data_IF_269953082160
#
_entry.id   IF_269953082160
#
_cell.length_a   1.000
_cell.length_b   1.000
_cell.length_c   1.000
_cell.angle_alpha   90.00
_cell.angle_beta   90.00
_cell.angle_gamma   90.00
#
_symmetry.space_group_name_H-M   'P 1'
#
loop_
_entity.id
_entity.type
_entity.pdbx_description
1 polymer ?
#
# COMPACT_ATOMS: atom_id res chain seq x y z
N UNK A 1 -31.12 12.74 0.48
CA UNK A 1 -29.88 13.61 0.26
C UNK A 1 -29.39 11.75 -0.73
N UNK A 2 -28.44 12.17 -1.58
CA UNK A 2 -28.20 11.00 -2.37
C UNK A 2 -27.02 10.39 -1.23
N UNK A 3 -26.85 8.86 -1.40
CA UNK A 3 -25.46 8.28 -0.58
C UNK A 3 -24.44 8.71 -1.37
N UNK A 4 -23.23 8.74 -0.80
CA UNK A 4 -22.44 8.77 -1.31
C UNK A 4 -21.66 7.42 -2.01
N UNK A 5 -21.76 7.53 -3.38
CA UNK A 5 -20.80 5.94 -3.42
C UNK A 5 -19.08 6.01 -3.30
N UNK A 6 -19.33 4.74 -2.79
CA UNK A 6 -17.85 3.99 -2.49
C UNK A 6 -17.19 3.10 -3.70
N UNK A 7 -17.25 3.49 -4.79
CA UNK A 7 -16.70 2.90 -5.87
C UNK A 7 -16.01 1.27 -5.97
N UNK A 8 -14.94 1.01 -4.57
CA UNK A 8 -14.30 0.04 -4.57
C UNK A 8 -15.37 -1.13 -4.30
N UNK A 9 -16.59 -0.91 -3.12
CA UNK A 9 -16.84 -1.45 -2.67
C UNK A 9 -18.79 -1.69 -3.38
N UNK A 10 -18.98 -0.76 -3.63
CA UNK A 10 -20.16 -0.19 -4.21
C UNK A 10 -20.54 -0.84 -5.99
N UNK A 11 -19.53 -0.29 -6.39
CA UNK A 11 -19.53 -0.67 -7.73
C UNK A 11 -18.67 -1.73 -8.64
N UNK A 12 -17.26 -1.99 -8.00
CA UNK A 12 -16.42 -3.14 -8.81
C UNK A 12 -17.57 -4.55 -8.49
N UNK A 13 -18.18 -5.13 -7.75
CA UNK A 13 -18.23 -6.42 -7.10
C UNK A 13 -19.72 -6.21 -8.71
N UNK A 14 -19.78 -5.44 -9.20
CA UNK A 14 -20.95 -5.30 -10.36
C UNK A 14 -19.98 -6.25 -11.45
N UNK A 15 -19.23 -5.84 -12.04
CA UNK A 15 -18.22 -6.09 -12.98
C UNK A 15 -17.56 -7.29 -12.45
N UNK A 16 -16.99 -7.48 -10.83
CA UNK A 16 -16.18 -8.84 -10.87
C UNK A 16 -17.13 -9.25 -9.66
N UNK A 17 -17.37 -9.89 -9.35
CA UNK A 17 -18.98 -10.72 -8.92
C UNK A 17 -17.70 -11.34 -7.62
N UNK A 18 -16.73 -12.29 -7.96
CA UNK A 18 -15.51 -12.74 -7.13
C UNK A 18 -14.63 -11.84 -6.66
N UNK A 19 -14.52 -10.58 -6.72
CA UNK A 19 -13.46 -9.86 -6.73
C UNK A 19 -13.68 -9.42 -5.05
N UNK A 20 -12.80 -9.97 -4.09
CA UNK A 20 -12.56 -9.19 -2.73
C UNK A 20 -12.13 -7.77 -2.87
N UNK A 21 -12.36 -6.84 -2.38
CA UNK A 21 -11.88 -5.62 -1.75
C UNK A 21 -11.58 -5.70 -0.27
N UNK A 22 -10.11 -5.27 -0.57
CA UNK A 22 -9.69 -4.58 1.18
C UNK A 22 -9.55 -2.96 0.89
N UNK A 23 -9.44 -2.61 2.27
CA UNK A 23 -8.86 -1.54 2.60
C UNK A 23 -7.86 -1.59 3.96
N UNK A 24 -6.44 -1.59 3.44
CA UNK A 24 -5.39 -1.16 4.77
C UNK A 24 -5.52 0.26 5.10
N UNK A 25 -5.98 0.29 5.83
CA UNK A 25 -5.00 1.75 7.09
C UNK A 25 -3.86 1.60 7.73
N UNK A 26 -3.29 2.66 7.82
CA UNK A 26 -2.27 3.26 9.07
C UNK A 26 -2.36 4.31 9.16
N UNK A 27 -1.43 4.94 10.42
CA UNK A 27 -1.38 6.10 11.13
C UNK A 27 -0.48 7.17 10.02
N UNK A 28 -1.11 8.03 9.25
CA UNK A 28 -0.36 9.16 8.29
C UNK A 28 0.32 10.12 8.84
N UNK A 29 0.94 10.52 9.92
CA UNK A 29 1.58 10.74 10.43
C UNK A 29 3.21 10.47 10.93
N UNK A 30 3.21 10.32 9.58
CA UNK A 30 4.68 9.94 9.06
C UNK A 30 5.59 11.00 9.01
N UNK A 31 6.41 11.80 10.15
CA UNK A 31 7.04 12.58 9.68
C UNK A 31 8.40 12.56 9.05
N UNK A 32 8.45 12.88 7.99
CA UNK A 32 9.92 13.29 7.56
C UNK A 32 11.10 13.60 8.63
N UNK A 33 12.44 12.98 8.89
CA UNK A 33 13.43 13.35 9.05
C UNK A 33 14.00 14.92 9.92
N UNK A 34 13.11 15.25 10.16
CA UNK A 34 13.36 16.68 10.94
C UNK A 34 12.87 17.08 12.29
N UNK A 35 12.97 16.56 13.40
CA UNK A 35 12.75 16.62 14.55
C UNK A 35 13.51 15.36 15.50
N UNK A 36 12.81 15.74 16.63
CA UNK A 36 13.60 14.75 17.54
C UNK A 36 12.75 13.54 17.99
N UNK A 37 13.63 12.31 17.83
CA UNK A 37 13.44 11.00 17.82
C UNK A 37 12.42 10.32 19.07
N UNK A 38 11.30 10.42 19.59
CA UNK A 38 10.81 10.04 20.22
C UNK A 38 9.23 9.06 19.83
N UNK A 39 9.41 8.05 19.35
CA UNK A 39 8.15 7.47 19.08
C UNK A 39 7.58 7.73 17.72
N UNK A 40 7.96 7.93 16.18
CA UNK A 40 7.68 7.77 14.98
C UNK A 40 7.58 6.53 13.68
N UNK A 41 6.17 6.18 13.82
CA UNK A 41 6.23 4.99 13.11
C UNK A 41 6.52 5.72 11.74
N UNK A 42 7.37 4.70 10.98
CA UNK A 42 8.33 4.86 9.68
C UNK A 42 7.20 4.25 8.72
N UNK A 43 7.72 4.61 7.22
CA UNK A 43 7.34 3.85 6.30
C UNK A 43 7.64 2.59 6.06
N UNK A 44 9.25 2.00 6.60
CA UNK A 44 9.37 0.81 7.10
C UNK A 44 8.71 0.03 7.84
N UNK A 45 8.36 0.53 9.03
CA UNK A 45 7.51 -0.20 9.97
C UNK A 45 6.15 -0.66 9.26
N UNK A 46 5.39 0.80 8.91
CA UNK A 46 3.80 -0.01 7.99
C UNK A 46 3.91 -0.86 7.31
N UNK A 47 5.21 -0.44 6.11
CA UNK A 47 5.36 -1.97 5.18
C UNK A 47 5.24 -3.38 5.32
N UNK A 48 6.33 -3.35 6.39
CA UNK A 48 6.14 -4.64 7.11
C UNK A 48 4.99 -5.22 7.95
N UNK A 49 4.32 -4.53 8.42
CA UNK A 49 3.10 -4.71 9.51
C UNK A 49 2.21 -4.70 7.89
N UNK A 50 2.09 -3.80 7.05
CA UNK A 50 1.06 -4.40 5.95
C UNK A 50 1.69 -5.74 5.26
N UNK A 51 2.73 -5.98 5.42
CA UNK A 51 3.10 -7.29 3.84
C UNK A 51 2.49 -8.34 5.29
N UNK A 52 2.82 -8.23 6.73
CA UNK A 52 2.19 -9.77 7.31
C UNK A 52 0.48 -9.51 7.72
N UNK A 53 0.29 -8.34 7.82
CA UNK A 53 -1.34 -8.57 7.70
C UNK A 53 -1.80 -8.81 6.50
N UNK A 54 -1.74 -9.00 5.46
CA UNK A 54 -2.45 -9.06 4.14
C UNK A 54 -1.58 -10.37 3.40
N UNK A 55 -0.54 -10.58 3.90
CA UNK A 55 -0.30 -12.14 3.98
C UNK A 55 -1.35 -13.20 4.87
N UNK A 56 -1.06 -12.92 6.40
CA UNK A 56 -2.08 -13.82 6.74
C UNK A 56 -4.07 -13.33 6.44
N UNK A 57 -4.30 -12.37 5.76
CA UNK A 57 -6.08 -12.18 5.33
C UNK A 57 -6.15 -13.43 3.93
N UNK A 58 -5.16 -13.50 3.53
CA UNK A 58 -4.85 -14.31 2.12
C UNK A 58 -4.25 -15.79 2.53
N UNK A 59 -3.68 -16.17 3.58
CA UNK A 59 -3.34 -17.81 3.53
C UNK A 59 -4.51 -18.64 3.05
N UNK A 60 -5.64 -18.42 2.84
CA UNK A 60 -6.22 -19.44 2.36
C UNK A 60 -6.41 -19.80 0.83
N UNK A 61 -6.32 -18.18 0.38
CA UNK A 61 -6.20 -18.54 -1.05
C UNK A 61 -4.59 -17.32 -1.51
N UNK A 62 -3.63 -18.46 -1.03
CA UNK A 62 -2.41 -17.27 -1.39
C UNK A 62 -1.47 -16.91 -2.69
N UNK A 63 -2.50 -17.74 -3.84
CA UNK A 63 -2.16 -17.45 -4.94
C UNK A 63 -3.19 -16.83 -5.84
N UNK A 64 -4.32 -16.07 -4.97
CA UNK A 64 -5.07 -15.61 -5.62
C UNK A 64 -4.64 -14.08 -6.10
N UNK A 65 -5.41 -13.29 -7.92
CA UNK A 65 -4.35 -12.43 -7.90
C UNK A 65 -4.80 -11.15 -7.58
N UNK A 66 -3.71 -10.16 -6.79
CA UNK A 66 -3.48 -9.57 -6.56
C UNK A 66 -3.09 -7.47 -7.28
N UNK A 67 -4.40 -6.60 -6.70
CA UNK A 67 -4.31 -5.60 -7.99
C UNK A 67 -4.25 -4.54 -6.14
N UNK A 68 -2.88 -3.54 -6.22
CA UNK A 68 -3.29 -2.61 -5.49
C UNK A 68 -3.69 -1.36 -6.24
N UNK A 69 -4.65 -0.43 -5.54
CA UNK A 69 -4.83 0.91 -5.36
C UNK A 69 -4.07 1.87 -4.97
N UNK A 70 -3.02 2.54 -5.02
CA UNK A 70 -2.64 2.85 -3.64
C UNK A 70 -2.67 4.41 -3.99
N UNK A 71 -3.20 5.56 -3.19
CA UNK A 71 -2.57 7.43 -3.41
C UNK A 71 -1.40 7.49 -1.91
N UNK A 72 -0.80 8.70 -2.81
CA UNK A 72 0.15 9.40 -2.02
C UNK A 72 1.03 8.42 -1.34
N UNK A 73 1.65 8.55 -0.21
CA UNK A 73 2.42 7.95 1.06
C UNK A 73 2.06 6.64 0.59
N UNK A 74 1.10 5.65 0.40
CA UNK A 74 0.54 4.22 -0.05
C UNK A 74 0.82 3.41 -0.71
N UNK A 75 1.32 4.55 -1.85
CA UNK A 75 2.12 3.90 -3.32
C UNK A 75 3.55 3.62 -3.03
N UNK A 76 4.07 4.32 -1.62
CA UNK A 76 5.50 3.86 -1.20
C UNK A 76 5.90 2.81 -0.25
N UNK A 77 4.38 2.79 0.76
CA UNK A 77 4.21 1.95 1.18
C UNK A 77 4.23 0.39 0.47
N UNK A 78 3.33 0.44 -0.08
CA UNK A 78 3.25 -0.54 -0.93
C UNK A 78 4.56 -1.16 -2.05
N UNK A 79 5.33 -0.30 -2.70
CA UNK A 79 6.57 -0.21 -3.15
C UNK A 79 7.82 -1.29 -2.15
N UNK A 80 7.51 -0.48 -0.53
CA UNK A 80 8.65 -0.94 0.01
C UNK A 80 8.31 -2.64 0.18
N UNK A 81 6.37 -2.56 0.86
CA UNK A 81 6.58 -3.55 1.36
C UNK A 81 6.41 -4.92 0.02
N UNK A 82 6.31 -4.98 -1.27
CA UNK A 82 6.77 -5.86 -1.86
C UNK A 82 8.34 -5.92 -2.21
N UNK A 83 9.17 -4.78 -2.15
CA UNK A 83 10.43 -4.97 -2.17
C UNK A 83 11.30 -6.10 -0.97
N UNK A 84 10.12 -6.32 0.51
CA UNK A 84 10.45 -7.38 1.48
C UNK A 84 9.91 -8.02 0.88
N UNK A 85 8.89 -8.53 0.35
CA UNK A 85 8.29 -9.38 0.35
C UNK A 85 9.09 -10.38 -0.88
N UNK A 86 9.85 -9.74 -1.87
CA UNK A 86 10.71 -9.90 -2.85
C UNK A 86 11.75 -10.63 -2.22
N UNK A 87 12.61 -10.29 -1.03
CA UNK A 87 13.80 -10.71 -0.36
C UNK A 87 13.15 -11.78 0.67
N UNK A 88 12.11 -12.22 0.74
CA UNK A 88 11.49 -13.53 1.45
C UNK A 88 11.79 -14.42 0.86
N UNK A 89 11.87 -14.51 -0.55
CA UNK A 89 12.36 -15.94 -0.67
C UNK A 89 12.39 -17.33 -0.06
N UNK A 90 13.68 -16.91 0.25
CA UNK A 90 14.15 -17.88 0.84
C UNK A 90 14.19 -18.28 2.28
N UNK A 91 13.90 -17.30 2.97
CA UNK A 91 13.89 -17.72 4.71
C UNK A 91 12.13 -17.74 4.93
N UNK A 92 11.26 -16.95 4.27
CA UNK A 92 9.64 -16.85 4.59
C UNK A 92 8.81 -17.07 3.16
N UNK A 93 9.15 -17.80 2.85
CA UNK A 93 8.32 -18.43 1.30
C UNK A 93 6.91 -18.15 1.08
N UNK A 94 6.12 -18.60 2.27
CA UNK A 94 4.52 -17.70 2.57
C UNK A 94 4.84 -16.48 2.32
N UNK A 95 5.64 -15.21 2.81
CA UNK A 95 5.56 -13.56 2.94
C UNK A 95 6.11 -13.11 0.77
N UNK A 96 7.00 -14.03 0.60
CA UNK A 96 7.18 -14.01 -0.86
C UNK A 96 5.85 -14.55 -1.54
N UNK A 97 5.42 -14.90 -1.91
CA UNK A 97 3.96 -15.27 -2.49
C UNK A 97 3.10 -14.29 -2.67
N UNK A 98 3.20 -13.01 -1.73
CA UNK A 98 2.62 -11.97 -1.82
C UNK A 98 2.89 -10.85 -3.37
N UNK A 99 4.70 -11.10 -3.64
CA UNK A 99 4.83 -10.67 -5.02
C UNK A 99 4.05 -11.66 -5.87
N UNK A 100 4.33 -12.77 -5.86
CA UNK A 100 4.29 -13.80 -6.97
C UNK A 100 2.51 -13.27 -7.51
N UNK A 101 1.53 -13.14 -6.26
CA UNK A 101 0.18 -12.75 -6.57
C UNK A 101 -0.27 -11.23 -6.98
N UNK A 102 1.16 -10.56 -6.97
CA UNK A 102 0.67 -8.95 -7.50
C UNK A 102 0.95 -9.19 -8.77
N UNK A 103 -0.60 -9.11 -9.66
CA UNK A 103 -0.50 -8.38 -11.15
C UNK A 103 -0.20 -7.30 -11.39
N UNK A 104 -0.23 -6.12 -10.62
CA UNK A 104 -0.55 -5.08 -11.11
C UNK A 104 -0.56 -3.76 -10.30
N UNK A 105 -0.24 -2.62 -10.05
CA UNK A 105 -0.19 -1.42 -8.96
C UNK A 105 -0.69 0.26 -9.58
N UNK A 106 -2.09 0.16 -9.47
CA UNK A 106 -2.45 1.52 -9.95
C UNK A 106 -2.19 2.65 -8.77
N UNK A 107 -1.12 3.91 -9.10
CA UNK A 107 -0.68 4.73 -8.47
C UNK A 107 -1.70 6.06 -8.42
N UNK A 108 -1.63 7.01 -7.64
CA UNK A 108 -2.70 8.10 -7.48
C UNK A 108 -1.58 9.15 -6.77
N UNK A 109 -1.33 10.15 -7.52
CA UNK A 109 -0.88 10.87 -6.65
C UNK A 109 0.99 10.71 -6.02
N UNK A 110 1.69 9.31 -5.53
CA UNK A 110 2.20 9.22 -4.92
C UNK A 110 3.61 9.69 -5.90
N UNK A 111 4.73 10.28 -4.20
CA UNK A 111 5.49 11.01 -5.01
C UNK A 111 6.75 9.90 -5.40
N UNK A 112 6.81 9.18 -6.01
CA UNK A 112 8.02 8.47 -6.40
C UNK A 112 9.30 8.66 -6.38
N UNK A 113 9.78 10.23 -6.57
CA UNK A 113 10.79 10.61 -6.49
C UNK A 113 11.44 11.52 -5.20
N UNK A 114 10.47 11.54 -4.11
CA UNK A 114 10.00 12.81 -3.04
C UNK A 114 9.14 13.35 -3.15
N UNK A 115 8.93 14.32 -2.42
CA UNK A 115 7.93 15.25 -2.44
C UNK A 115 8.74 16.48 -2.42
N UNK A 116 9.14 17.38 -2.98
CA UNK A 116 9.90 18.31 -3.11
C UNK A 116 9.46 19.63 -2.60
N UNK A 117 9.25 19.72 -1.22
CA UNK A 117 8.30 20.95 -0.60
C UNK A 117 8.99 22.83 -1.61
N UNK A 118 9.88 22.11 -2.01
CA UNK A 118 10.63 23.50 -2.31
C UNK A 118 10.21 23.50 -4.41
N UNK A 119 9.52 22.50 -4.75
CA UNK A 119 8.27 22.39 -5.94
C UNK A 119 7.61 24.04 -6.31
N UNK A 120 7.48 24.86 -6.05
CA UNK A 120 6.75 26.06 -6.12
C UNK A 120 7.72 26.86 -6.42
N UNK A 121 7.40 27.39 -7.80
CA UNK A 121 8.02 28.77 -8.61
C UNK A 121 7.25 29.13 -7.79
N UNK A 122 7.73 30.21 -6.99
CA UNK A 122 7.59 31.73 -6.24
C UNK A 122 7.79 32.52 -7.42
N UNK A 123 7.42 33.38 -8.14
CA UNK A 123 7.52 34.75 -9.02
C UNK A 123 7.52 35.73 -7.83
N UNK A 124 9.19 35.97 -8.16
CA UNK A 124 9.27 37.44 -7.11
C UNK A 124 9.06 38.69 -8.43
#
# INVERSE_FOLDING_TARGET
TSASVCWPRDLLPTNFPSARVLTYGYDTHVRHRLGPVLNSTTVYDISGDFLVVLEACRRSEPSRPLLFVAHSLGGIVVKEMLRRAKNCQSRQPHLHQICGATVGIMFFGTPHGGADPRGLLLSV
#
